data_IF_203221628665
#
_entry.id   IF_203221628665
#
_cell.length_a   1.000
_cell.length_b   1.000
_cell.length_c   1.000
_cell.angle_alpha   90.00
_cell.angle_beta   90.00
_cell.angle_gamma   90.00
#
_symmetry.space_group_name_H-M   'P 1'
#
loop_
_entity.id
_entity.type
_entity.pdbx_description
1 polymer ?
#
# COMPACT_ATOMS: atom_id res chain seq x y z
N UNK A 1 -41.28 27.77 89.34
CA UNK A 1 -40.59 27.13 87.85
C UNK A 1 -39.37 26.93 88.73
N UNK A 2 -38.87 25.64 88.76
CA UNK A 2 -37.36 25.44 89.01
C UNK A 2 -37.36 24.74 87.88
N UNK A 3 -36.38 25.24 87.09
CA UNK A 3 -35.36 24.81 85.74
C UNK A 3 -34.65 23.56 85.81
N UNK A 4 -34.54 22.38 85.76
CA UNK A 4 -33.79 21.41 86.42
C UNK A 4 -32.41 21.54 85.38
N UNK A 5 -31.40 21.24 85.27
CA UNK A 5 -30.13 20.77 84.89
C UNK A 5 -30.22 19.65 84.49
N UNK A 6 -30.54 19.00 82.66
CA UNK A 6 -30.23 17.76 82.20
C UNK A 6 -28.86 17.71 82.38
N UNK A 7 -28.31 16.43 82.73
CA UNK A 7 -27.13 15.72 82.73
C UNK A 7 -26.03 15.80 81.36
N UNK A 8 -24.95 16.20 81.35
CA UNK A 8 -23.66 16.34 80.85
C UNK A 8 -23.32 14.68 80.34
N UNK A 9 -23.96 13.84 80.70
CA UNK A 9 -23.53 12.25 80.33
C UNK A 9 -23.76 11.98 78.86
N UNK A 10 -25.24 12.60 78.27
CA UNK A 10 -25.45 12.07 77.06
C UNK A 10 -24.96 12.52 75.68
N UNK A 11 -24.13 13.47 75.84
CA UNK A 11 -23.30 14.25 75.01
C UNK A 11 -22.00 13.68 74.30
N UNK A 12 -21.11 13.03 75.88
CA UNK A 12 -20.38 11.61 75.54
C UNK A 12 -20.49 10.77 74.48
N UNK A 13 -21.77 9.65 75.32
CA UNK A 13 -22.05 9.35 74.44
C UNK A 13 -22.18 8.80 73.13
N UNK A 14 -22.75 10.18 72.63
CA UNK A 14 -23.72 10.25 71.21
C UNK A 14 -22.22 10.95 70.72
N UNK A 15 -21.03 11.57 70.60
CA UNK A 15 -19.28 11.67 70.16
C UNK A 15 -18.81 10.32 70.37
N UNK A 16 -18.77 9.67 71.00
CA UNK A 16 -17.82 8.06 70.87
C UNK A 16 -18.73 7.42 69.91
N UNK A 17 -20.07 7.34 70.13
CA UNK A 17 -20.72 6.53 68.98
C UNK A 17 -20.75 6.41 67.70
N UNK A 18 -20.71 8.02 67.24
CA UNK A 18 -20.51 8.33 66.02
C UNK A 18 -19.25 8.66 65.43
N UNK A 19 -18.10 8.65 66.49
CA UNK A 19 -16.92 8.08 66.53
C UNK A 19 -16.21 6.84 65.97
N UNK A 20 -17.02 6.00 66.53
CA UNK A 20 -16.43 4.79 66.87
C UNK A 20 -17.46 4.28 65.22
N UNK A 21 -18.79 4.91 64.73
CA UNK A 21 -18.93 4.80 63.42
C UNK A 21 -18.58 5.19 61.92
N UNK A 22 -18.22 5.85 62.64
CA UNK A 22 -17.27 6.85 60.95
C UNK A 22 -15.99 5.89 61.22
N UNK A 23 -15.63 5.70 61.78
CA UNK A 23 -13.86 4.67 61.86
C UNK A 23 -14.44 3.77 61.51
N UNK A 24 -15.50 3.03 61.68
CA UNK A 24 -15.97 1.68 61.21
C UNK A 24 -16.18 1.47 59.91
N UNK A 25 -16.95 3.01 58.92
CA UNK A 25 -17.26 2.84 57.77
C UNK A 25 -15.71 3.38 56.83
N UNK A 26 -14.85 3.79 57.68
CA UNK A 26 -13.34 4.42 56.84
C UNK A 26 -12.85 3.19 56.65
N UNK A 27 -12.40 2.00 57.76
CA UNK A 27 -11.97 0.74 57.47
C UNK A 27 -12.88 -0.12 56.45
N UNK A 28 -14.05 0.23 56.46
CA UNK A 28 -14.95 -0.70 55.46
C UNK A 28 -14.24 -0.40 54.13
N UNK A 29 -14.50 1.02 53.67
CA UNK A 29 -13.81 1.52 52.19
C UNK A 29 -12.78 1.22 52.23
N UNK A 30 -11.90 1.71 53.13
CA UNK A 30 -10.75 1.36 52.70
C UNK A 30 -10.06 0.07 52.08
N UNK A 31 -10.79 -1.28 52.97
CA UNK A 31 -10.41 -2.61 52.65
C UNK A 31 -11.33 -2.80 52.07
N UNK A 32 -12.26 -2.17 50.97
CA UNK A 32 -13.08 -2.73 49.79
C UNK A 32 -11.98 -1.71 48.68
N UNK A 33 -11.40 -0.47 48.71
CA UNK A 33 -10.37 -0.09 47.70
C UNK A 33 -9.46 -0.88 47.51
N UNK A 34 -9.02 -1.42 48.98
CA UNK A 34 -7.51 -2.36 48.36
C UNK A 34 -7.59 -3.40 48.06
N UNK A 35 -8.68 -3.97 48.20
CA UNK A 35 -9.86 -5.70 47.50
C UNK A 35 -9.50 -5.54 46.13
N UNK A 36 -10.09 -4.54 45.22
CA UNK A 36 -10.22 -3.96 44.43
C UNK A 36 -8.70 -3.59 43.13
N UNK A 37 -8.22 -3.05 44.19
CA UNK A 37 -6.84 -2.72 44.06
C UNK A 37 -5.59 -3.98 43.37
N UNK A 38 -5.93 -5.10 43.94
CA UNK A 38 -5.53 -6.57 44.00
C UNK A 38 -5.60 -6.88 43.12
N UNK A 39 -6.96 -7.38 42.68
CA UNK A 39 -7.53 -8.23 41.65
C UNK A 39 -6.94 -7.46 39.94
N UNK A 40 -7.08 -6.01 40.13
CA UNK A 40 -6.74 -4.89 38.78
C UNK A 40 -4.94 -5.83 38.24
N UNK A 41 -4.06 -5.83 39.34
CA UNK A 41 -3.26 -6.06 39.03
C UNK A 41 -2.49 -7.41 38.73
N UNK A 42 -3.35 -8.28 39.35
CA UNK A 42 -3.10 -10.19 38.88
C UNK A 42 -3.29 -10.75 37.23
N UNK A 43 -4.26 -9.38 36.69
CA UNK A 43 -4.02 -9.67 35.42
C UNK A 43 -4.20 -9.17 34.47
N UNK A 44 -2.84 -8.94 34.07
CA UNK A 44 -2.44 -7.95 33.07
C UNK A 44 -2.88 -8.15 31.31
N UNK A 45 -4.33 -8.79 31.27
CA UNK A 45 -4.22 -9.48 30.17
C UNK A 45 -4.41 -8.01 29.08
N UNK A 46 -3.94 -7.38 29.18
CA UNK A 46 -4.17 -5.77 28.52
C UNK A 46 -2.77 -5.73 28.23
N UNK A 47 -1.38 -6.20 28.73
CA UNK A 47 -0.19 -6.22 28.59
C UNK A 47 0.22 -7.16 27.38
N UNK A 48 -0.43 -8.38 27.05
CA UNK A 48 -0.24 -8.59 25.66
C UNK A 48 -0.98 -8.21 24.91
N UNK A 49 -0.33 -6.65 24.14
CA UNK A 49 -0.78 -6.27 22.89
C UNK A 49 0.35 -5.79 22.08
N UNK A 50 1.54 -6.19 22.78
CA UNK A 50 2.92 -6.17 21.51
C UNK A 50 3.80 -7.24 21.89
N UNK A 51 3.55 -8.34 21.69
CA UNK A 51 4.70 -9.04 20.87
C UNK A 51 4.06 -8.84 19.44
N UNK A 52 4.14 -7.73 19.14
CA UNK A 52 4.25 -7.33 17.40
C UNK A 52 5.71 -8.56 17.12
N UNK A 53 4.81 -9.47 15.54
CA UNK A 53 6.11 -10.33 15.80
C UNK A 53 7.41 -9.04 15.26
N UNK A 54 8.53 -9.85 15.60
CA UNK A 54 9.79 -9.62 15.53
C UNK A 54 10.08 -9.24 13.78
N UNK A 55 10.60 -8.06 13.72
CA UNK A 55 10.24 -7.51 12.50
C UNK A 55 10.61 -8.87 11.35
N UNK A 56 11.25 -9.65 11.62
CA UNK A 56 11.47 -10.75 10.62
C UNK A 56 10.41 -11.93 10.32
N UNK A 57 10.03 -12.05 11.12
CA UNK A 57 8.43 -12.76 11.46
C UNK A 57 7.70 -12.32 10.86
N UNK A 58 7.44 -10.85 10.45
CA UNK A 58 6.24 -9.91 9.70
C UNK A 58 6.72 -9.83 8.69
N UNK A 59 8.11 -9.85 7.92
CA UNK A 59 8.11 -9.81 6.44
C UNK A 59 7.73 -10.95 6.03
N UNK A 60 8.67 -12.04 6.62
CA UNK A 60 8.20 -13.38 6.24
C UNK A 60 6.60 -13.76 5.68
N UNK A 61 5.98 -13.43 6.70
CA UNK A 61 4.00 -13.58 6.47
C UNK A 61 3.70 -12.79 5.19
N UNK A 62 4.36 -11.67 5.31
CA UNK A 62 4.52 -10.94 4.07
C UNK A 62 4.44 -11.41 2.68
N UNK A 63 5.94 -11.95 2.75
CA UNK A 63 6.39 -12.64 1.66
C UNK A 63 5.78 -13.91 1.21
N UNK A 64 5.63 -14.72 2.12
CA UNK A 64 4.67 -15.78 2.30
C UNK A 64 3.10 -15.73 1.56
N UNK A 65 2.39 -14.14 1.95
CA UNK A 65 1.21 -13.58 1.71
C UNK A 65 1.56 -13.10 0.09
N UNK A 66 1.92 -13.26 -0.50
CA UNK A 66 2.52 -11.72 -1.38
C UNK A 66 2.64 -12.95 -2.82
N UNK A 67 3.14 -13.99 -2.03
CA UNK A 67 3.52 -15.51 -2.93
C UNK A 67 2.35 -16.24 -3.25
N UNK A 68 1.46 -16.57 -2.29
CA UNK A 68 0.04 -16.97 -2.06
C UNK A 68 -0.58 -16.08 -3.30
N UNK A 69 -0.70 -15.07 -2.91
CA UNK A 69 -1.48 -14.40 -3.64
C UNK A 69 -1.06 -12.77 -4.83
N UNK A 70 -0.47 -13.78 -5.65
CA UNK A 70 0.30 -12.86 -6.51
C UNK A 70 -0.59 -11.62 -7.42
N UNK A 71 -1.90 -11.90 -7.39
CA UNK A 71 -2.83 -10.95 -7.61
C UNK A 71 -2.44 -9.71 -6.74
N UNK A 72 -2.17 -9.33 -6.37
CA UNK A 72 -2.10 -8.14 -5.26
C UNK A 72 -1.36 -7.39 -5.41
N UNK A 73 0.22 -7.97 -6.63
CA UNK A 73 1.15 -6.89 -6.75
C UNK A 73 0.39 -6.48 -8.19
N UNK A 74 -0.42 -7.13 -9.37
CA UNK A 74 -0.79 -6.99 -10.24
C UNK A 74 -2.09 -6.08 -9.63
N UNK A 75 -2.71 -5.84 -9.04
CA UNK A 75 -3.70 -4.72 -8.73
C UNK A 75 -2.63 -3.43 -8.30
N UNK A 76 -2.00 -3.81 -7.41
CA UNK A 76 -0.94 -3.02 -6.90
C UNK A 76 -0.04 -2.07 -8.21
N UNK A 77 -0.01 -2.34 -8.99
CA UNK A 77 0.80 -1.82 -10.19
C UNK A 77 0.19 -0.96 -11.05
N UNK A 78 -1.74 -1.62 -11.25
CA UNK A 78 -2.38 -1.06 -12.13
C UNK A 78 -2.80 0.25 -11.05
N UNK A 79 -3.29 0.19 -10.11
CA UNK A 79 -3.85 1.11 -8.97
C UNK A 79 -2.28 2.44 -9.05
N UNK A 80 -1.18 1.99 -9.31
CA UNK A 80 -0.11 2.78 -9.18
C UNK A 80 0.04 3.47 -10.83
N UNK A 81 -0.26 2.83 -11.87
CA UNK A 81 -1.11 3.28 -13.27
C UNK A 81 -1.51 3.99 -13.31
N UNK A 82 -2.56 3.85 -12.96
CA UNK A 82 -4.00 5.22 -12.97
C UNK A 82 -3.16 6.10 -12.61
N UNK A 83 -2.82 6.29 -11.25
CA UNK A 83 -2.64 7.55 -10.36
C UNK A 83 -1.48 8.92 -11.16
N UNK A 84 -0.79 7.58 -11.97
CA UNK A 84 0.40 8.21 -12.37
C UNK A 84 -0.05 8.96 -14.38
N UNK A 85 -1.03 8.48 -14.56
CA UNK A 85 -1.94 8.82 -16.14
C UNK A 85 -0.81 7.57 -17.22
N UNK A 86 -0.16 6.67 -16.24
CA UNK A 86 0.59 5.86 -17.22
C UNK A 86 -0.13 4.24 -17.60
N UNK A 87 0.18 3.64 -18.62
CA UNK A 87 -0.65 2.70 -19.05
C UNK A 87 0.31 1.47 -18.72
N UNK A 88 0.59 0.62 -17.90
CA UNK A 88 1.41 -0.37 -18.00
C UNK A 88 0.63 -1.53 -17.49
N UNK A 89 0.02 -2.38 -17.93
CA UNK A 89 -0.93 -3.48 -17.08
C UNK A 89 0.02 -4.76 -17.39
N UNK A 90 -0.04 -5.41 -16.24
CA UNK A 90 0.21 -6.83 -15.81
C UNK A 90 -0.97 -7.78 -15.65
N UNK A 91 -1.30 -8.54 -17.10
CA UNK A 91 -2.06 -9.82 -16.93
C UNK A 91 -2.06 -10.13 -18.23
N UNK A 92 -1.47 -11.32 -18.42
CA UNK A 92 -1.51 -12.10 -19.29
C UNK A 92 -2.92 -12.90 -19.25
N UNK A 93 -4.01 -12.32 -20.25
CA UNK A 93 -4.84 -13.22 -20.99
C UNK A 93 -5.00 -12.72 -22.32
N UNK A 94 -3.98 -13.29 -23.01
CA UNK A 94 -3.78 -12.93 -24.20
C UNK A 94 -5.21 -13.56 -24.89
N UNK A 95 -6.26 -13.16 -25.35
CA UNK A 95 -7.05 -13.75 -26.60
C UNK A 95 -7.60 -11.94 -27.48
N UNK A 96 -6.76 -12.38 -28.66
CA UNK A 96 -7.15 -11.94 -29.56
C UNK A 96 -7.44 -9.98 -29.70
N UNK A 97 -6.62 -9.33 -30.24
CA UNK A 97 -7.20 -7.72 -30.66
C UNK A 97 -7.15 -6.63 -29.29
N UNK A 98 -7.09 -7.16 -28.22
CA UNK A 98 -7.44 -6.06 -26.94
C UNK A 98 -5.74 -6.06 -26.77
N UNK A 99 -5.02 -5.67 -27.49
CA UNK A 99 -3.46 -4.69 -26.82
C UNK A 99 -4.14 -4.10 -25.74
N UNK A 100 -3.04 -4.48 -24.34
CA UNK A 100 -2.46 -3.83 -23.41
C UNK A 100 -2.67 -2.65 -23.32
N UNK A 101 -3.53 -1.78 -22.43
CA UNK A 101 -3.75 -0.82 -21.91
C UNK A 101 -5.11 0.30 -21.43
N UNK A 102 -4.96 0.70 -20.80
CA UNK A 102 -5.85 2.16 -20.70
C UNK A 102 -4.80 3.32 -21.21
N UNK A 103 -4.67 3.32 -22.57
CA UNK A 103 -3.84 4.18 -23.44
C UNK A 103 -5.37 4.68 -23.80
N UNK A 104 -5.28 6.01 -23.55
CA UNK A 104 -6.27 6.59 -24.48
C UNK A 104 -6.40 6.17 -25.96
N UNK A 105 -7.51 5.63 -25.82
CA UNK A 105 -8.21 5.15 -27.21
C UNK A 105 -7.86 5.35 -28.09
N UNK A 106 -6.05 5.75 -28.77
CA UNK A 106 -5.81 6.76 -30.17
C UNK A 106 -6.59 5.43 -30.98
N UNK A 107 -7.24 6.11 -31.82
CA UNK A 107 -7.96 5.29 -32.91
C UNK A 107 -6.26 5.11 -33.82
N UNK A 108 -6.32 3.95 -34.89
CA UNK A 108 -5.24 3.32 -35.59
C UNK A 108 -4.60 4.35 -36.30
N UNK A 109 -4.83 5.24 -36.58
CA UNK A 109 -4.29 6.16 -36.93
C UNK A 109 -3.60 7.08 -36.51
N UNK A 110 -4.16 7.66 -35.25
CA UNK A 110 -3.24 8.59 -34.44
C UNK A 110 -1.93 7.38 -33.92
N UNK A 111 -2.41 6.20 -33.64
CA UNK A 111 -0.84 5.21 -32.85
C UNK A 111 -0.27 5.27 -34.42
N UNK A 112 -0.37 5.45 -35.70
CA UNK A 112 0.45 5.07 -36.63
C UNK A 112 0.85 6.30 -37.11
N UNK A 113 0.38 7.56 -36.86
CA UNK A 113 0.81 9.00 -36.49
C UNK A 113 2.47 8.92 -35.73
N UNK A 114 1.95 8.78 -34.44
CA UNK A 114 2.75 8.78 -33.38
C UNK A 114 4.22 7.92 -33.93
N UNK A 115 4.21 6.51 -33.84
CA UNK A 115 4.92 5.81 -34.46
C UNK A 115 5.73 6.21 -35.82
N UNK A 116 5.44 6.99 -36.76
CA UNK A 116 5.57 6.86 -38.01
C UNK A 116 6.16 8.19 -38.19
N UNK A 117 5.71 9.60 -37.42
CA UNK A 117 5.81 10.72 -38.10
C UNK A 117 6.25 11.83 -36.76
N UNK A 118 7.08 10.99 -36.00
CA UNK A 118 7.43 11.19 -34.38
C UNK A 118 8.83 12.42 -35.32
N UNK A 119 9.42 13.54 -34.62
CA UNK A 119 9.97 14.44 -35.48
C UNK A 119 11.14 13.72 -34.55
N UNK A 120 11.39 13.54 -33.28
CA UNK A 120 12.86 13.47 -32.51
C UNK A 120 13.00 11.93 -32.90
N UNK A 121 12.51 11.12 -33.88
CA UNK A 121 12.53 9.83 -34.44
C UNK A 121 14.02 9.69 -35.39
N UNK A 122 15.11 8.73 -35.40
CA UNK A 122 15.75 9.21 -36.74
C UNK A 122 15.43 8.06 -37.91
N UNK A 123 15.20 8.69 -38.96
CA UNK A 123 14.92 7.62 -39.99
C UNK A 123 16.17 7.51 -40.79
N UNK A 124 16.35 6.18 -41.35
CA UNK A 124 17.16 5.74 -42.29
C UNK A 124 16.76 5.50 -43.58
N UNK A 125 17.38 5.53 -44.64
CA UNK A 125 16.99 4.96 -46.39
C UNK A 125 16.61 6.03 -46.60
N UNK A 126 15.56 6.06 -47.33
CA UNK A 126 14.49 6.87 -48.45
C UNK A 126 13.44 7.36 -47.33
N UNK A 127 13.63 8.71 -46.78
CA UNK A 127 13.06 9.60 -46.06
C UNK A 127 11.43 9.80 -46.47
N UNK A 128 11.29 9.47 -47.90
CA UNK A 128 10.13 9.98 -48.73
C UNK A 128 9.62 8.43 -48.97
N UNK A 129 10.50 7.11 -48.76
CA UNK A 129 9.37 5.91 -48.75
C UNK A 129 7.80 5.25 -48.14
N UNK A 130 7.41 4.94 -49.13
CA UNK A 130 5.78 4.52 -48.66
C UNK A 130 5.62 3.51 -47.95
N UNK A 131 6.72 2.46 -48.25
CA UNK A 131 6.57 1.88 -46.92
C UNK A 131 7.45 1.61 -45.78
N UNK A 132 7.21 2.05 -44.70
CA UNK A 132 7.43 2.30 -43.25
C UNK A 132 7.37 0.85 -42.14
N UNK A 133 8.98 0.52 -41.84
CA UNK A 133 9.12 -0.33 -40.75
C UNK A 133 9.31 0.84 -39.60
N UNK A 134 8.47 0.48 -38.69
CA UNK A 134 9.26 0.94 -37.34
C UNK A 134 10.18 -0.26 -36.45
N UNK A 135 11.60 0.32 -36.13
CA UNK A 135 11.80 -0.26 -35.39
C UNK A 135 12.63 -0.37 -33.87
N UNK A 136 11.73 -1.12 -33.20
CA UNK A 136 11.79 -1.10 -31.89
C UNK A 136 13.34 -1.66 -30.93
N UNK A 137 14.43 -0.46 -30.81
CA UNK A 137 15.82 -1.27 -30.35
C UNK A 137 16.11 -0.27 -28.89
N UNK A 138 17.05 -1.50 -28.51
CA UNK A 138 18.00 -0.70 -27.39
C UNK A 138 19.50 -1.37 -28.05
N UNK A 139 20.03 0.22 -27.23
CA UNK A 139 21.73 -0.11 -27.73
C UNK A 139 22.64 -1.26 -26.93
N UNK A 140 21.69 -1.72 -25.36
CA UNK A 140 22.35 -3.28 -25.15
C UNK A 140 21.76 -3.94 -25.15
N UNK A 141 20.65 -4.42 -26.26
CA UNK A 141 20.19 -5.68 -26.53
C UNK A 141 21.26 -6.05 -27.56
N UNK A 142 22.02 -7.12 -27.76
CA UNK A 142 22.88 -7.83 -28.28
C UNK A 142 22.25 -8.19 -29.91
N UNK A 143 20.69 -8.81 -29.30
CA UNK A 143 20.05 -9.14 -30.91
C UNK A 143 19.65 -8.03 -31.80
N UNK A 144 19.26 -6.94 -31.54
CA UNK A 144 18.98 -5.80 -32.45
C UNK A 144 20.72 -5.14 -32.60
N UNK A 145 21.38 -5.47 -32.15
CA UNK A 145 22.99 -4.94 -32.81
C UNK A 145 22.93 -6.40 -33.85
N UNK A 146 22.65 -7.55 -33.81
CA UNK A 146 22.61 -8.31 -34.83
C UNK A 146 21.52 -8.14 -36.21
N UNK A 147 20.68 -7.29 -36.02
CA UNK A 147 19.91 -7.44 -36.98
C UNK A 147 20.09 -5.79 -38.17
N UNK A 148 21.29 -5.38 -37.44
CA UNK A 148 21.78 -4.29 -38.47
C UNK A 148 21.76 -4.41 -40.21
N UNK A 149 21.93 -5.79 -39.82
CA UNK A 149 22.99 -6.29 -41.60
C UNK A 149 21.80 -6.42 -41.89
N UNK A 150 20.85 -7.18 -41.52
CA UNK A 150 19.66 -7.25 -42.11
C UNK A 150 18.84 -5.97 -42.62
N UNK A 151 18.86 -4.94 -41.96
CA UNK A 151 17.93 -4.02 -41.82
C UNK A 151 18.41 -3.49 -43.38
N UNK A 152 19.89 -3.75 -43.15
CA UNK A 152 21.10 -2.97 -44.69
C UNK A 152 20.83 -2.88 -45.78
N UNK A 153 20.73 -4.69 -45.58
CA UNK A 153 20.13 -5.86 -47.11
C UNK A 153 18.78 -5.44 -47.35
N UNK A 154 18.16 -5.20 -46.59
CA UNK A 154 16.54 -4.94 -46.62
C UNK A 154 16.36 -3.71 -47.27
N UNK A 155 16.90 -2.47 -46.82
CA UNK A 155 16.75 -1.35 -47.19
C UNK A 155 17.43 -1.60 -48.75
N UNK A 156 18.50 -2.28 -49.30
CA UNK A 156 18.95 -2.23 -50.17
C UNK A 156 18.51 -2.93 -51.63
N UNK A 157 17.39 -3.76 -50.56
CA UNK A 157 17.15 -4.59 -52.10
C UNK A 157 15.23 -3.77 -52.30
N UNK A 158 14.91 -2.67 -51.67
CA UNK A 158 13.83 -1.92 -51.19
C UNK A 158 13.71 -0.44 -51.20
N UNK A 159 14.45 0.25 -52.51
CA UNK A 159 14.42 1.69 -52.43
C UNK A 159 12.84 2.25 -51.81
N UNK A 160 11.94 1.97 -51.80
CA UNK A 160 10.86 2.81 -51.08
C UNK A 160 10.47 2.46 -49.97
N UNK A 161 11.81 1.46 -49.16
CA UNK A 161 11.44 1.24 -47.65
C UNK A 161 11.69 3.08 -46.78
N UNK A 162 11.27 3.37 -45.92
CA UNK A 162 11.50 4.02 -44.65
C UNK A 162 11.93 3.25 -43.75
N UNK A 163 12.64 3.17 -42.66
CA UNK A 163 13.54 2.57 -41.75
C UNK A 163 13.12 4.05 -40.76
N UNK A 164 11.81 3.77 -39.92
CA UNK A 164 11.73 4.63 -38.52
C UNK A 164 12.23 4.17 -36.91
N UNK A 165 13.22 4.76 -36.32
CA UNK A 165 14.04 4.08 -34.67
C UNK A 165 13.15 4.57 -34.02
N UNK A 166 13.25 3.60 -32.71
CA UNK A 166 12.32 3.55 -31.66
C UNK A 166 13.37 3.40 -30.48
N UNK A 167 13.50 4.22 -29.61
CA UNK A 167 14.87 3.47 -28.34
C UNK A 167 13.59 3.57 -27.42
#
# INVERSE_FOLDING_TARGET
MTSDPMPEKSRFVSFALRSALALILFVAVVSIGFGVGVLVQSNPQWAVLSTAATDAQFEERVADYLTRNPEVIADAFEAYAERQGGSTSFSSAQNNNTGHSASRRLTRAERDRQLNEDPDSPVRGNANGNITLVEFFDYNCPYCRQILETLDDLQDANPRLRIVYKE
#
